data_IF_877582726751
#
_entry.id   IF_877582726751
#
_cell.length_a   1.000
_cell.length_b   1.000
_cell.length_c   1.000
_cell.angle_alpha   90.00
_cell.angle_beta   90.00
_cell.angle_gamma   90.00
#
_symmetry.space_group_name_H-M   'P 1'
#
loop_
_entity.id
_entity.type
_entity.pdbx_description
1 polymer ?
#
# COMPACT_ATOMS: atom_id res chain seq x y z
N UNK A 1 55.58 23.77 -52.35
CA UNK A 1 53.93 24.70 -52.43
C UNK A 1 53.15 23.07 -52.59
N UNK A 2 52.62 22.42 -51.86
CA UNK A 2 51.42 22.14 -51.99
C UNK A 2 50.80 21.25 -50.80
N UNK A 3 50.51 21.84 -49.66
CA UNK A 3 49.74 21.76 -48.91
C UNK A 3 48.49 22.81 -48.52
N UNK A 4 47.64 23.28 -48.91
CA UNK A 4 46.31 23.98 -48.77
C UNK A 4 45.00 23.35 -49.19
N UNK A 5 44.71 21.90 -49.69
CA UNK A 5 44.15 21.51 -50.28
C UNK A 5 43.47 20.39 -49.44
N UNK A 6 43.90 19.67 -48.45
CA UNK A 6 43.45 19.02 -47.68
C UNK A 6 42.87 19.12 -46.25
N UNK A 7 43.09 20.19 -46.18
CA UNK A 7 42.94 21.51 -44.68
C UNK A 7 40.93 21.51 -44.91
N UNK A 8 40.60 21.23 -45.66
CA UNK A 8 39.01 22.22 -46.39
C UNK A 8 38.42 20.70 -46.07
N UNK A 9 38.54 19.85 -46.57
CA UNK A 9 37.72 18.51 -46.34
C UNK A 9 38.12 17.84 -45.48
N UNK A 10 38.86 18.31 -44.08
CA UNK A 10 38.76 17.88 -43.22
C UNK A 10 37.76 18.32 -41.81
N UNK A 11 38.09 19.91 -42.14
CA UNK A 11 36.34 20.89 -41.79
C UNK A 11 35.52 20.72 -42.30
N UNK A 12 35.02 19.56 -43.25
CA UNK A 12 33.37 19.36 -44.11
C UNK A 12 33.32 17.89 -43.24
N UNK A 13 34.00 17.63 -42.81
CA UNK A 13 33.31 16.07 -42.08
C UNK A 13 33.24 16.14 -40.46
N UNK A 14 33.17 17.59 -40.21
CA UNK A 14 33.48 18.08 -38.63
C UNK A 14 31.96 18.75 -38.65
N UNK A 15 31.73 18.59 -39.48
CA UNK A 15 29.91 19.32 -39.70
C UNK A 15 28.91 18.68 -40.35
N UNK A 16 28.72 17.11 -40.83
CA UNK A 16 28.14 16.40 -40.93
C UNK A 16 28.32 15.33 -40.26
N UNK A 17 28.33 15.31 -39.05
CA UNK A 17 28.31 14.70 -37.71
C UNK A 17 26.99 15.13 -37.24
N UNK A 18 26.23 14.17 -38.15
CA UNK A 18 24.50 14.19 -37.91
C UNK A 18 24.10 13.91 -36.22
N UNK A 19 23.81 15.39 -35.63
CA UNK A 19 22.60 15.65 -34.63
C UNK A 19 21.70 15.00 -35.41
N UNK A 20 21.58 13.67 -35.11
CA UNK A 20 19.90 13.19 -35.04
C UNK A 20 19.30 13.50 -33.74
N UNK A 21 18.28 14.58 -34.72
CA UNK A 21 17.40 14.83 -33.53
C UNK A 21 17.17 13.74 -32.74
N UNK A 22 17.79 13.51 -31.29
CA UNK A 22 17.02 12.19 -30.30
C UNK A 22 15.18 12.98 -30.47
N UNK A 23 14.65 12.50 -31.58
CA UNK A 23 13.00 12.32 -31.25
C UNK A 23 12.37 12.08 -29.97
N UNK A 24 12.32 12.87 -29.22
CA UNK A 24 11.86 12.33 -27.83
C UNK A 24 10.44 11.86 -27.75
N UNK A 25 10.68 10.23 -27.97
CA UNK A 25 9.70 9.39 -28.67
C UNK A 25 8.68 9.65 -27.39
N UNK A 26 7.50 10.73 -27.07
CA UNK A 26 7.07 10.02 -26.70
C UNK A 26 5.95 8.49 -26.57
N UNK A 27 6.49 8.15 -25.36
CA UNK A 27 5.81 6.72 -25.56
C UNK A 27 4.31 6.79 -25.43
N UNK A 28 3.96 5.96 -26.16
CA UNK A 28 2.10 5.74 -26.86
C UNK A 28 1.51 5.46 -25.78
N UNK A 29 0.36 5.83 -25.01
CA UNK A 29 -0.25 5.11 -24.16
C UNK A 29 0.20 3.19 -23.95
N UNK A 30 -0.39 2.76 -25.19
CA UNK A 30 -0.14 1.21 -25.33
C UNK A 30 1.32 0.47 -24.56
N UNK A 31 2.75 1.86 -24.84
CA UNK A 31 4.07 1.31 -25.17
C UNK A 31 4.33 1.41 -23.34
N UNK A 32 3.31 2.67 -22.51
CA UNK A 32 4.03 2.54 -21.26
C UNK A 32 3.08 1.65 -20.26
N UNK A 33 2.10 1.11 -20.67
CA UNK A 33 1.23 0.00 -20.23
C UNK A 33 2.51 -1.32 -20.47
N UNK A 34 2.66 -1.83 -21.63
CA UNK A 34 3.43 -2.67 -21.64
C UNK A 34 4.86 -2.42 -20.66
N UNK A 35 5.45 -1.62 -21.12
CA UNK A 35 6.27 -1.47 -19.76
C UNK A 35 6.31 -1.50 -18.79
N UNK A 36 4.93 -1.45 -18.23
CA UNK A 36 4.55 -1.27 -16.86
C UNK A 36 4.07 -2.58 -16.38
N UNK A 37 4.10 -3.45 -17.40
CA UNK A 37 3.33 -5.03 -17.13
C UNK A 37 4.61 -5.95 -17.39
N UNK A 38 5.60 -5.16 -18.47
CA UNK A 38 6.78 -5.86 -18.17
C UNK A 38 7.77 -5.80 -16.67
N UNK A 39 7.99 -4.56 -16.24
CA UNK A 39 8.47 -4.22 -14.90
C UNK A 39 7.80 -5.17 -13.78
N UNK A 40 6.28 -5.12 -13.87
CA UNK A 40 5.96 -5.85 -12.86
C UNK A 40 6.19 -7.71 -12.69
N UNK A 41 6.05 -7.72 -13.81
CA UNK A 41 6.44 -9.37 -14.03
C UNK A 41 7.92 -9.45 -13.60
N UNK A 42 8.84 -8.67 -13.93
CA UNK A 42 9.99 -8.63 -13.59
C UNK A 42 10.57 -8.02 -11.98
N UNK A 43 9.60 -7.93 -10.80
CA UNK A 43 9.69 -7.46 -9.73
C UNK A 43 9.55 -6.25 -9.11
N UNK A 44 9.84 -5.21 -10.37
CA UNK A 44 10.28 -3.71 -10.10
C UNK A 44 8.83 -3.04 -9.40
N UNK A 45 9.70 -2.30 -8.20
CA UNK A 45 8.70 -1.93 -7.27
C UNK A 45 7.78 -0.86 -8.25
N UNK A 46 6.71 0.10 -8.01
CA UNK A 46 5.72 0.57 -8.71
C UNK A 46 6.32 2.02 -8.83
N UNK A 47 7.30 2.29 -7.39
CA UNK A 47 7.69 3.57 -7.38
C UNK A 47 8.82 3.95 -8.53
N UNK A 48 9.93 3.27 -8.78
CA UNK A 48 10.78 2.91 -8.88
C UNK A 48 10.23 3.20 -11.02
N UNK A 49 9.24 2.35 -11.13
CA UNK A 49 8.52 2.30 -12.58
C UNK A 49 8.03 3.64 -13.02
N UNK A 50 7.44 4.31 -12.34
CA UNK A 50 6.58 5.27 -11.85
C UNK A 50 7.94 6.61 -12.77
N UNK A 51 8.95 6.25 -11.62
CA UNK A 51 10.35 7.16 -12.09
C UNK A 51 10.95 7.06 -13.02
N UNK A 52 11.31 6.33 -13.73
CA UNK A 52 11.47 5.78 -14.77
C UNK A 52 10.62 5.99 -16.00
N UNK A 53 9.61 5.77 -16.08
CA UNK A 53 8.49 6.40 -17.26
C UNK A 53 8.48 7.91 -17.05
N UNK A 54 8.21 8.48 -15.70
CA UNK A 54 8.44 10.14 -16.00
C UNK A 54 9.74 10.74 -16.60
N UNK A 55 11.18 9.90 -16.51
CA UNK A 55 12.53 10.14 -16.67
C UNK A 55 12.30 10.31 -18.82
N UNK A 56 11.34 8.99 -18.98
CA UNK A 56 11.05 8.93 -20.23
C UNK A 56 10.14 9.46 -20.69
N UNK A 57 9.95 10.91 -20.17
CA UNK A 57 8.42 11.52 -20.99
C UNK A 57 7.36 11.48 -20.46
N UNK A 58 6.89 10.18 -20.14
CA UNK A 58 5.19 10.13 -19.79
C UNK A 58 4.91 11.33 -18.97
N UNK A 59 3.41 11.58 -19.21
CA UNK A 59 2.95 13.04 -19.09
C UNK A 59 2.21 12.25 -17.43
N UNK A 60 1.83 13.02 -16.54
CA UNK A 60 1.33 12.80 -15.57
C UNK A 60 -0.38 12.35 -15.70
N UNK A 61 -1.26 12.62 -16.81
CA UNK A 61 -2.23 12.52 -17.72
C UNK A 61 -1.86 10.88 -18.47
N UNK A 62 -0.74 10.92 -19.13
CA UNK A 62 -0.86 9.59 -19.74
C UNK A 62 -0.90 8.27 -18.54
N UNK A 63 -0.17 8.91 -17.42
CA UNK A 63 0.07 7.69 -16.77
C UNK A 63 -1.12 7.63 -16.12
N UNK A 64 -2.14 7.88 -15.56
CA UNK A 64 -3.46 8.26 -15.15
C UNK A 64 -4.25 6.88 -15.89
N UNK A 65 -4.20 7.72 -17.32
CA UNK A 65 -4.94 6.47 -18.79
C UNK A 65 -4.55 5.08 -18.24
N UNK A 66 -3.07 5.37 -18.58
CA UNK A 66 -2.39 4.20 -18.10
C UNK A 66 -3.57 2.96 -17.01
N UNK A 67 -2.93 3.77 -16.08
CA UNK A 67 -3.54 2.83 -14.75
C UNK A 67 -4.77 2.66 -15.08
N UNK A 68 -5.78 3.35 -15.01
CA UNK A 68 -7.43 2.91 -15.55
C UNK A 68 -7.32 2.00 -16.70
N UNK A 69 -6.84 2.04 -17.72
CA UNK A 69 -6.21 0.76 -18.64
C UNK A 69 -6.26 -0.44 -17.93
N UNK A 70 -4.76 -0.92 -17.10
CA UNK A 70 -4.10 -1.93 -16.51
C UNK A 70 -5.56 -2.34 -15.86
N UNK A 71 -6.13 -1.74 -14.71
CA UNK A 71 -7.38 -1.97 -13.76
C UNK A 71 -8.88 -2.47 -14.19
N UNK A 72 -9.24 -1.34 -15.31
CA UNK A 72 -10.25 -2.31 -16.27
C UNK A 72 -9.96 -3.70 -16.68
N UNK A 73 -8.63 -4.01 -17.12
CA UNK A 73 -8.21 -5.21 -17.81
C UNK A 73 -8.09 -6.10 -16.53
N UNK A 74 -7.49 -5.59 -15.76
CA UNK A 74 -7.37 -6.62 -14.66
C UNK A 74 -8.42 -6.78 -14.01
N UNK A 75 -9.76 -6.78 -13.95
CA UNK A 75 -11.12 -6.74 -13.35
C UNK A 75 -11.62 -7.49 -13.90
N UNK A 76 -11.16 -7.76 -15.51
CA UNK A 76 -12.23 -8.79 -16.10
C UNK A 76 -11.50 -10.39 -16.03
N UNK A 77 -10.25 -10.59 -15.52
CA UNK A 77 -9.50 -11.74 -15.26
C UNK A 77 -10.18 -11.91 -14.18
N UNK A 78 -10.44 -11.45 -12.98
CA UNK A 78 -10.88 -11.20 -12.07
C UNK A 78 -12.23 -12.11 -12.28
N UNK A 79 -13.11 -11.66 -12.93
CA UNK A 79 -14.14 -12.51 -13.18
C UNK A 79 -14.46 -13.94 -13.43
N UNK A 80 -13.75 -14.68 -13.47
CA UNK A 80 -13.44 -16.46 -13.90
C UNK A 80 -12.23 -17.06 -12.95
N UNK A 81 -12.45 -16.27 -11.68
CA UNK A 81 -11.74 -16.97 -10.37
C UNK A 81 -12.39 -17.26 -9.45
N UNK A 82 -12.48 -18.58 -8.81
CA UNK A 82 -13.60 -19.41 -8.01
C UNK A 82 -12.54 -18.81 -6.94
N UNK A 83 -14.25 -18.58 -5.92
CA UNK A 83 -14.11 -18.27 -4.24
C UNK A 83 -13.59 -17.59 -3.75
N UNK A 84 -11.81 -17.88 -4.00
CA UNK A 84 -11.14 -17.56 -2.85
C UNK A 84 -10.05 -16.27 -3.18
N UNK A 85 -9.73 -15.98 -4.29
CA UNK A 85 -9.53 -14.40 -5.19
C UNK A 85 -10.48 -12.78 -5.18
N UNK A 86 -11.50 -13.49 -4.54
CA UNK A 86 -12.72 -12.14 -4.27
C UNK A 86 -12.44 -11.55 -2.82
N UNK A 87 -11.72 -12.45 -1.64
CA UNK A 87 -11.27 -12.43 -0.22
C UNK A 87 -9.70 -11.11 -0.45
N UNK A 88 -9.11 -11.24 -1.16
CA UNK A 88 -7.61 -10.96 -1.86
C UNK A 88 -8.06 -9.90 -2.20
N UNK A 89 -8.81 -9.38 -3.03
CA UNK A 89 -9.19 -8.64 -4.22
C UNK A 89 -10.02 -7.52 -3.28
N UNK A 90 -11.01 -7.40 -2.47
CA UNK A 90 -11.55 -6.53 -1.34
C UNK A 90 -10.58 -6.05 -0.52
N UNK A 91 -9.67 -6.98 -0.04
CA UNK A 91 -8.49 -6.50 1.05
C UNK A 91 -7.48 -5.54 0.01
N UNK A 92 -7.54 -5.56 -1.09
CA UNK A 92 -6.36 -4.15 -2.28
C UNK A 92 -7.20 -3.70 -2.66
N UNK A 93 -8.58 -3.48 -2.76
CA UNK A 93 -9.38 -2.04 -3.02
C UNK A 93 -9.22 -1.54 -1.85
N UNK A 94 -9.65 -2.03 -0.52
CA UNK A 94 -9.55 -1.31 1.11
C UNK A 94 -8.52 -0.91 1.16
N UNK A 95 -7.20 -1.51 0.93
CA UNK A 95 -5.88 -0.86 1.15
C UNK A 95 -5.13 -0.13 -0.26
N UNK A 96 -5.62 0.06 -1.11
CA UNK A 96 -5.77 1.51 -2.50
C UNK A 96 -6.13 2.73 -1.93
N UNK A 97 -7.29 2.74 -1.01
CA UNK A 97 -8.13 3.56 -1.13
C UNK A 97 -7.56 4.52 0.01
N UNK A 98 -6.84 3.95 1.07
CA UNK A 98 -5.62 4.52 1.95
C UNK A 98 -4.33 5.02 1.61
N UNK A 99 -3.78 4.24 0.30
CA UNK A 99 -2.90 4.51 -0.20
C UNK A 99 -2.83 5.58 -1.45
N UNK A 100 -3.67 5.47 -1.82
CA UNK A 100 -4.18 6.50 -3.42
C UNK A 100 -4.27 7.82 -2.56
N UNK A 101 -4.46 8.62 -0.84
CA UNK A 101 -5.14 9.56 -0.69
C UNK A 101 -3.31 9.91 0.15
N UNK A 102 -2.59 9.19 0.48
CA UNK A 102 -0.94 9.70 1.19
C UNK A 102 -0.09 9.57 -0.44
N UNK A 103 -0.41 9.62 -1.69
CA UNK A 103 0.60 10.38 -2.46
C UNK A 103 0.05 11.84 -3.22
N UNK A 104 -0.72 12.50 -2.85
CA UNK A 104 -1.06 13.71 -2.92
C UNK A 104 -0.49 14.66 -1.61
N UNK A 105 0.07 14.50 -1.07
CA UNK A 105 0.26 15.35 0.19
C UNK A 105 1.77 15.64 -0.15
N UNK A 106 2.21 16.68 -1.01
CA UNK A 106 2.84 17.38 -1.56
C UNK A 106 2.06 18.25 -0.60
N UNK A 107 3.50 19.13 0.43
CA UNK A 107 2.79 20.63 0.74
C UNK A 107 3.46 21.41 -0.14
N UNK A 108 1.87 22.32 -0.69
CA UNK A 108 1.88 22.88 -1.51
C UNK A 108 2.62 24.19 -1.52
N UNK A 109 3.34 24.59 -2.63
CA UNK A 109 4.31 25.90 -2.38
C UNK A 109 4.29 26.74 -1.58
N UNK A 110 2.87 27.14 -1.46
CA UNK A 110 2.43 28.28 -0.83
C UNK A 110 2.43 28.03 0.91
N UNK A 111 2.46 26.80 1.43
CA UNK A 111 2.96 26.54 2.82
C UNK A 111 4.36 26.52 2.85
N UNK A 112 5.31 26.12 2.29
CA UNK A 112 6.50 26.75 2.25
C UNK A 112 7.39 28.01 2.30
N UNK A 113 6.09 28.93 1.78
CA UNK A 113 6.32 30.22 1.40
C UNK A 113 6.27 31.00 3.26
N UNK A 114 5.47 30.63 3.99
CA UNK A 114 4.98 31.44 5.08
C UNK A 114 6.50 31.32 6.42
N UNK A 115 6.67 31.94 6.47
CA UNK A 115 8.27 32.01 7.52
C UNK A 115 7.74 31.98 8.60
N UNK A 116 6.70 31.56 8.82
CA UNK A 116 6.21 31.99 10.48
C UNK A 116 5.37 30.41 10.81
N UNK A 117 6.51 29.16 10.36
CA UNK A 117 5.73 28.01 10.15
C UNK A 117 6.20 27.14 11.66
N UNK A 118 4.96 27.08 12.55
CA UNK A 118 5.99 26.22 13.97
C UNK A 118 6.07 24.56 13.87
N UNK A 119 7.29 23.80 14.36
CA UNK A 119 7.26 23.13 14.19
C UNK A 119 6.47 21.99 14.47
N UNK A 120 6.40 20.98 13.35
CA UNK A 120 5.56 19.93 13.57
C UNK A 120 3.61 20.40 13.20
N UNK A 121 3.60 21.78 12.78
CA UNK A 121 2.30 21.66 12.15
C UNK A 121 1.84 21.13 11.25
N UNK A 122 3.01 20.13 10.05
CA UNK A 122 2.90 20.18 9.48
C UNK A 122 2.12 17.77 9.35
N UNK A 123 2.44 17.56 10.58
CA UNK A 123 2.12 16.05 11.17
C UNK A 123 0.79 16.32 11.89
N UNK A 124 -0.03 17.15 11.35
CA UNK A 124 -1.71 17.63 11.39
C UNK A 124 -2.24 17.94 10.94
N UNK A 125 -2.06 18.10 9.67
CA UNK A 125 -2.71 18.36 8.26
C UNK A 125 -3.13 17.75 7.54
N UNK A 126 -2.73 16.31 7.42
CA UNK A 126 -2.85 15.52 6.70
C UNK A 126 -4.93 14.97 6.71
N UNK A 127 -5.11 14.66 5.48
CA UNK A 127 -6.87 14.16 5.16
C UNK A 127 -6.80 13.23 6.20
N UNK A 128 -6.21 12.12 6.44
CA UNK A 128 -6.28 10.98 7.08
C UNK A 128 -5.41 10.74 8.29
N UNK A 129 -5.18 11.83 9.15
CA UNK A 129 -4.73 11.81 10.31
C UNK A 129 -5.16 10.94 11.33
N UNK A 130 -4.56 10.04 11.91
CA UNK A 130 -4.69 9.31 12.38
C UNK A 130 -3.58 8.88 14.16
N UNK A 131 -4.08 8.92 15.15
CA UNK A 131 -3.11 8.62 16.43
C UNK A 131 -2.86 7.41 16.42
N UNK A 132 -3.92 5.89 16.03
CA UNK A 132 -3.74 5.24 16.52
C UNK A 132 -2.57 4.16 16.01
N UNK A 133 -1.90 3.89 17.33
CA UNK A 133 -1.02 2.65 16.78
C UNK A 133 -1.36 1.41 16.78
N UNK A 134 -0.51 1.03 15.25
CA UNK A 134 -1.06 -0.17 14.88
C UNK A 134 -0.23 -1.41 15.61
N UNK A 135 -1.35 -1.79 17.36
CA UNK A 135 -1.24 -2.40 18.00
C UNK A 135 -1.78 -3.88 17.80
N UNK A 136 -0.55 -4.99 17.36
CA UNK A 136 -0.73 -6.35 17.22
C UNK A 136 0.13 -6.36 18.36
N UNK A 137 -0.18 -6.64 19.89
CA UNK A 137 0.42 -6.88 20.77
C UNK A 137 0.21 -7.92 21.35
N UNK A 138 0.90 -8.70 21.79
CA UNK A 138 0.17 -9.95 22.43
C UNK A 138 -0.17 -9.38 23.94
N UNK A 139 -1.57 -9.73 24.58
CA UNK A 139 -2.14 -9.94 26.03
C UNK A 139 -1.21 -10.35 26.92
N UNK A 140 -0.27 -9.60 27.87
CA UNK A 140 0.58 -9.22 28.59
C UNK A 140 0.19 -10.70 29.39
N UNK A 141 0.96 -11.25 30.08
CA UNK A 141 0.80 -12.53 31.07
C UNK A 141 -0.32 -11.85 32.57
N UNK A 142 0.17 -10.72 33.05
CA UNK A 142 -0.72 -9.90 34.12
C UNK A 142 -1.70 -8.89 33.93
N UNK A 143 -2.18 -8.89 32.46
CA UNK A 143 -3.30 -8.73 32.16
C UNK A 143 -4.41 -9.05 32.73
N UNK A 144 -5.30 -8.33 33.45
CA UNK A 144 -6.26 -8.67 33.69
C UNK A 144 -7.95 -8.38 32.84
N UNK A 145 -8.57 -9.43 32.33
CA UNK A 145 -9.85 -9.73 32.18
C UNK A 145 -10.65 -9.06 32.51
N UNK A 146 -11.41 -7.67 31.60
CA UNK A 146 -12.27 -6.55 32.28
C UNK A 146 -13.38 -6.55 31.08
N UNK A 147 -14.40 -5.87 31.52
CA UNK A 147 -15.88 -6.23 30.46
C UNK A 147 -15.08 -5.59 29.32
N UNK A 148 -15.79 -5.96 28.43
CA UNK A 148 -15.37 -5.53 26.40
C UNK A 148 -14.33 -6.46 25.95
N UNK A 149 -13.36 -7.14 27.23
CA UNK A 149 -12.45 -8.10 26.28
C UNK A 149 -13.08 -8.78 25.62
N UNK A 150 -12.66 -9.50 24.12
CA UNK A 150 -12.91 -10.89 23.81
C UNK A 150 -11.75 -12.01 24.52
N UNK A 151 -12.71 -13.64 24.37
CA UNK A 151 -12.01 -14.37 24.71
C UNK A 151 -12.38 -15.70 23.72
N UNK A 152 -11.40 -16.25 23.63
CA UNK A 152 -11.40 -17.63 22.57
C UNK A 152 -11.16 -18.57 23.79
N UNK A 153 -11.64 -19.77 23.86
CA UNK A 153 -12.23 -20.98 24.62
C UNK A 153 -11.96 -21.55 23.58
N UNK A 154 -10.57 -22.65 23.33
CA UNK A 154 -10.28 -23.82 22.53
C UNK A 154 -10.27 -25.04 23.65
N UNK A 155 -11.38 -26.23 23.41
CA UNK A 155 -11.62 -27.42 24.22
C UNK A 155 -11.15 -28.23 23.22
N UNK A 156 -10.16 -29.02 23.92
CA UNK A 156 -9.59 -30.38 22.65
C UNK A 156 -10.07 -31.48 24.12
N UNK A 157 -10.04 -32.44 23.06
CA UNK A 157 -10.10 -34.01 23.71
C UNK A 157 -10.83 -34.66 23.37
N UNK A 158 -12.11 -35.13 24.14
CA UNK A 158 -12.53 -35.76 23.93
C UNK A 158 -14.33 -35.43 22.52
N UNK A 159 -14.19 -34.27 23.32
CA UNK A 159 -15.34 -33.04 22.22
C UNK A 159 -14.27 -32.12 22.18
N UNK A 160 -14.35 -31.47 20.61
CA UNK A 160 -13.81 -29.78 19.77
C UNK A 160 -14.63 -29.15 19.83
N UNK A 161 -14.67 -28.08 20.44
CA UNK A 161 -14.97 -26.98 20.37
C UNK A 161 -14.46 -25.23 20.47
N UNK A 162 -14.82 -24.42 19.79
CA UNK A 162 -14.32 -23.09 19.64
C UNK A 162 -15.29 -22.31 20.12
N UNK A 163 -14.94 -21.52 21.64
CA UNK A 163 -16.16 -20.72 22.14
C UNK A 163 -15.48 -19.63 21.88
N UNK A 164 -16.54 -18.44 21.29
CA UNK A 164 -15.87 -16.94 21.63
C UNK A 164 -16.57 -16.09 21.68
N UNK A 165 -16.58 -15.59 22.95
CA UNK A 165 -17.44 -14.56 23.67
C UNK A 165 -16.75 -13.06 24.04
N UNK A 166 -17.30 -12.32 24.14
CA UNK A 166 -17.46 -10.51 24.53
C UNK A 166 -17.61 -10.89 26.06
N UNK A 167 -16.79 -10.49 27.30
CA UNK A 167 -16.32 -10.12 28.68
C UNK A 167 -17.88 -9.28 28.78
N UNK A 168 -19.09 -9.71 29.20
CA UNK A 168 -20.51 -8.65 29.24
C UNK A 168 -19.86 -7.41 30.33
N UNK A 169 -21.05 -6.53 31.10
CA UNK A 169 -20.67 -5.72 31.62
C UNK A 169 -20.17 -5.65 33.05
N UNK A 170 -21.22 -6.54 33.54
CA UNK A 170 -20.90 -7.52 34.63
C UNK A 170 -19.51 -8.57 34.99
N UNK A 171 -19.12 -8.39 34.21
CA UNK A 171 -17.88 -9.62 34.24
C UNK A 171 -18.06 -11.26 34.01
N UNK A 172 -18.99 -11.56 33.17
CA UNK A 172 -19.11 -13.27 32.94
C UNK A 172 -19.41 -12.76 31.00
N UNK A 173 -19.19 -14.41 31.14
CA UNK A 173 -19.51 -14.89 29.73
C UNK A 173 -20.55 -16.53 29.80
N UNK A 174 -21.16 -16.40 28.88
CA UNK A 174 -22.37 -17.10 29.17
C UNK A 174 -21.99 -18.57 28.03
N UNK A 175 -20.97 -19.78 28.65
CA UNK A 175 -20.50 -21.02 28.13
C UNK A 175 -22.21 -21.97 27.57
N UNK A 176 -22.32 -22.57 26.93
CA UNK A 176 -23.48 -23.91 26.40
C UNK A 176 -22.91 -24.40 27.44
N UNK A 177 -24.07 -24.97 28.03
CA UNK A 177 -24.54 -26.28 28.71
C UNK A 177 -23.67 -25.90 29.99
N UNK A 178 -22.74 -24.81 30.75
CA UNK A 178 -22.04 -24.56 32.10
C UNK A 178 -23.11 -23.20 32.71
N UNK A 179 -23.74 -22.60 31.69
CA UNK A 179 -23.94 -21.19 31.86
C UNK A 179 -23.25 -19.86 32.33
N UNK A 180 -23.68 -19.25 32.99
CA UNK A 180 -22.67 -17.62 33.10
C UNK A 180 -21.35 -18.15 34.07
N UNK A 181 -20.21 -17.77 33.45
CA UNK A 181 -18.59 -18.06 34.38
C UNK A 181 -18.04 -16.14 34.63
N UNK A 182 -18.20 -16.06 35.73
CA UNK A 182 -17.12 -14.94 35.96
C UNK A 182 -15.78 -14.96 35.85
N UNK A 183 -15.42 -13.75 34.94
CA UNK A 183 -13.68 -13.61 34.37
C UNK A 183 -13.42 -12.60 34.73
N UNK A 184 -14.21 -11.36 35.39
CA UNK A 184 -13.51 -10.32 35.52
C UNK A 184 -12.34 -10.14 37.01
N UNK A 185 -11.25 -9.21 36.20
CA UNK A 185 -10.12 -9.52 37.78
C UNK A 185 -9.07 -10.45 37.43
N UNK A 186 -9.83 -11.57 36.74
CA UNK A 186 -8.68 -13.09 36.64
C UNK A 186 -7.53 -12.43 35.35
N UNK A 187 -7.03 -12.85 35.45
CA UNK A 187 -5.45 -13.26 34.69
C UNK A 187 -6.18 -14.16 33.49
N UNK A 188 -4.97 -14.58 32.40
CA UNK A 188 -5.55 -15.72 31.70
C UNK A 188 -5.43 -16.77 31.98
N UNK A 189 -4.39 -16.99 32.70
CA UNK A 189 -4.08 -18.01 33.68
C UNK A 189 -5.13 -18.67 34.90
N UNK A 190 -5.55 -17.36 35.26
CA UNK A 190 -6.55 -18.00 36.44
C UNK A 190 -7.50 -18.66 35.54
N UNK A 191 -8.05 -17.96 34.95
CA UNK A 191 -9.20 -17.96 33.85
C UNK A 191 -8.79 -19.36 33.26
N UNK A 192 -7.60 -19.87 32.97
CA UNK A 192 -7.71 -21.64 32.18
C UNK A 192 -7.32 -22.47 33.26
N UNK A 193 -7.61 -22.13 34.44
CA UNK A 193 -7.62 -22.98 35.56
C UNK A 193 -8.91 -23.11 36.63
N UNK A 194 -9.71 -21.92 35.90
CA UNK A 194 -11.09 -22.26 36.39
C UNK A 194 -11.97 -22.79 35.66
N UNK A 195 -11.63 -23.01 34.25
CA UNK A 195 -12.64 -23.46 33.00
C UNK A 195 -11.97 -24.97 32.81
#
# INVERSE_FOLDING_TARGET
>A
MTTRRKFNVFLFILLLGVFSPLMAQNMSDSQVLEYVKDGIRQGKEQKQLASELARRGVTKEQATRVKQLYEQQNNVNASNATGTDINESRLREEMKENTSDMLEDHPSTQDLARGNQVFGRNIFNTRNLTFEPSVNIATPLNYRLGPGDEVIIDIWGASQNTIRQHISPDGTINIQKIGPVNLNGLTIAEANDYL
#
